data_IF_067292971631
#
_entry.id   IF_067292971631
#
_cell.length_a   1.000
_cell.length_b   1.000
_cell.length_c   1.000
_cell.angle_alpha   90.00
_cell.angle_beta   90.00
_cell.angle_gamma   90.00
#
_symmetry.space_group_name_H-M   'P 1'
#
loop_
_entity.id
_entity.type
_entity.pdbx_description
1 polymer ?
#
# COMPACT_ATOMS: atom_id res chain seq x y z
N UNK A 1 -4.22 -7.77 -4.20
CA UNK A 1 -3.61 -8.31 -3.16
C UNK A 1 -1.83 -8.01 -2.77
N UNK A 2 -1.89 -7.45 -1.61
CA UNK A 2 -0.56 -6.98 -1.72
C UNK A 2 0.87 -7.96 -1.21
N UNK A 3 1.74 -7.47 -1.70
CA UNK A 3 2.97 -7.74 -2.17
C UNK A 3 4.44 -7.46 -2.16
N UNK A 4 5.15 -7.56 -1.27
CA UNK A 4 6.14 -6.85 -0.59
C UNK A 4 7.96 -7.12 -1.58
N UNK A 5 8.41 -6.04 -2.30
CA UNK A 5 9.35 -6.16 -3.03
C UNK A 5 10.60 -5.48 -1.70
N UNK A 6 11.93 -6.14 -2.07
CA UNK A 6 13.31 -5.74 -1.49
C UNK A 6 13.65 -4.89 -2.59
N UNK A 7 14.04 -3.61 -2.67
CA UNK A 7 15.33 -3.55 -3.72
C UNK A 7 16.69 -3.89 -2.96
N UNK A 8 17.84 -4.42 -3.68
CA UNK A 8 19.10 -5.38 -3.41
C UNK A 8 19.99 -4.31 -2.94
N UNK A 9 19.55 -2.63 -3.10
CA UNK A 9 20.64 -1.86 -2.80
C UNK A 9 20.09 -1.11 -1.45
N UNK A 10 18.78 -1.41 -0.93
CA UNK A 10 17.49 -0.86 -0.02
C UNK A 10 17.38 -1.77 1.02
N UNK A 11 17.68 -1.70 2.18
CA UNK A 11 17.40 -2.19 3.70
C UNK A 11 15.81 -2.16 4.16
N UNK A 12 15.23 -1.21 3.47
CA UNK A 12 13.92 -0.93 3.25
C UNK A 12 12.78 -2.25 2.46
N UNK A 13 12.04 -2.39 2.91
CA UNK A 13 10.82 -3.21 2.07
C UNK A 13 9.93 -2.31 1.38
N UNK A 14 9.45 -2.62 0.23
CA UNK A 14 8.30 -1.82 -0.47
C UNK A 14 7.27 -2.48 -0.26
N UNK A 15 6.23 -1.77 -0.24
CA UNK A 15 4.67 -2.21 -0.01
C UNK A 15 3.91 -2.29 -1.76
N UNK A 16 4.22 -3.05 -2.51
CA UNK A 16 3.36 -3.09 -3.78
C UNK A 16 2.04 -3.59 -3.63
N UNK A 17 0.62 -2.61 -3.65
CA UNK A 17 -0.72 -3.12 -3.56
C UNK A 17 -1.12 -2.01 -5.22
N UNK A 18 -2.34 -2.84 -5.22
CA UNK A 18 -3.47 -1.98 -6.08
C UNK A 18 -4.28 -0.99 -5.75
N UNK A 19 -4.75 0.01 -5.94
CA UNK A 19 -5.83 0.95 -5.67
C UNK A 19 -6.66 0.49 -6.45
N UNK A 20 -7.52 0.71 -5.87
CA UNK A 20 -9.47 -0.21 -6.59
C UNK A 20 -9.25 0.63 -7.80
N UNK A 21 -8.80 2.05 -8.16
CA UNK A 21 -8.54 2.60 -10.01
C UNK A 21 -8.38 1.79 -10.42
N UNK A 22 -7.45 0.50 -10.10
CA UNK A 22 -6.60 -0.72 -10.94
C UNK A 22 -5.49 -0.42 -11.06
N UNK A 23 -4.88 0.72 -10.70
CA UNK A 23 -3.62 1.18 -10.44
C UNK A 23 -2.83 0.30 -9.72
N UNK A 24 -1.40 -0.04 -9.79
CA UNK A 24 -0.50 -0.56 -9.07
C UNK A 24 0.33 0.40 -8.62
N UNK A 25 0.45 0.69 -7.22
CA UNK A 25 1.16 1.46 -6.61
C UNK A 25 2.47 1.31 -6.10
N UNK A 26 3.94 1.36 -5.59
CA UNK A 26 4.70 1.11 -4.72
C UNK A 26 4.80 2.18 -3.82
N UNK A 27 4.90 1.59 -2.48
CA UNK A 27 5.33 2.38 -1.13
C UNK A 27 6.00 2.07 -0.59
N UNK A 28 7.40 2.73 -0.37
CA UNK A 28 8.51 2.39 0.72
C UNK A 28 7.67 2.17 1.96
N UNK A 29 7.66 0.87 2.66
CA UNK A 29 7.28 0.98 3.96
C UNK A 29 8.19 1.88 5.15
N UNK A 30 9.32 1.74 4.54
CA UNK A 30 10.68 2.40 5.57
C UNK A 30 11.02 1.75 6.98
N UNK A 31 10.35 0.37 6.77
CA UNK A 31 10.96 -0.92 7.67
C UNK A 31 11.68 -2.09 6.98
N UNK A 32 12.31 -1.84 7.97
CA UNK A 32 13.62 -3.28 7.49
C UNK A 32 12.80 -4.88 8.24
N UNK A 33 12.02 -4.87 8.89
CA UNK A 33 11.43 -6.17 8.97
C UNK A 33 10.43 -6.55 8.20
N UNK A 34 10.43 -7.84 8.43
CA UNK A 34 9.24 -8.39 6.94
C UNK A 34 7.58 -8.37 7.47
N UNK A 35 7.59 -8.57 8.89
CA UNK A 35 6.29 -8.39 9.54
C UNK A 35 5.44 -7.35 9.48
N UNK A 36 6.27 -6.25 10.21
CA UNK A 36 5.97 -5.11 9.90
C UNK A 36 5.55 -4.39 8.59
N UNK A 37 6.48 -4.93 7.37
CA UNK A 37 6.59 -4.19 6.72
C UNK A 37 5.29 -5.34 5.94
N UNK A 38 4.58 -6.11 5.65
CA UNK A 38 3.43 -7.24 5.16
C UNK A 38 2.62 -6.36 5.84
N UNK A 39 2.40 -6.13 7.52
CA UNK A 39 1.51 -5.28 8.44
C UNK A 39 0.65 -3.98 7.27
N UNK A 40 1.80 -3.12 7.36
CA UNK A 40 2.11 -2.09 6.86
C UNK A 40 1.60 -2.02 4.94
N UNK A 41 1.55 -3.28 4.52
CA UNK A 41 1.11 -3.58 2.92
C UNK A 41 -0.14 -4.05 2.95
N UNK A 42 -0.90 -4.28 3.86
CA UNK A 42 -2.21 -5.17 4.14
C UNK A 42 -2.94 -3.82 4.73
N UNK A 43 -2.31 -3.05 5.53
CA UNK A 43 -3.37 -1.67 6.38
C UNK A 43 -3.02 -0.44 4.93
N UNK A 44 -2.70 -0.37 4.00
CA UNK A 44 -2.24 0.41 2.86
C UNK A 44 -3.33 -0.39 2.12
N UNK A 45 -3.81 -1.48 1.33
CA UNK A 45 -4.74 -1.53 1.05
C UNK A 45 -5.85 -1.89 1.29
N UNK A 46 -5.99 -2.15 2.41
CA UNK A 46 -7.37 -1.69 3.54
C UNK A 46 -7.54 -0.08 3.15
N UNK A 47 -6.67 0.67 3.43
CA UNK A 47 -6.91 2.43 3.50
C UNK A 47 -6.99 2.68 2.33
N UNK A 48 -6.30 1.94 1.18
CA UNK A 48 -6.47 2.30 -0.56
C UNK A 48 -7.73 1.86 -0.82
N UNK A 49 -8.64 1.25 -0.56
CA UNK A 49 -10.21 0.44 -0.39
C UNK A 49 -11.05 1.29 0.37
N UNK A 50 -10.73 2.20 1.67
CA UNK A 50 -11.66 3.09 2.18
C UNK A 50 -11.53 4.37 1.88
N UNK A 51 -10.65 4.55 1.32
CA UNK A 51 -10.16 6.12 0.73
C UNK A 51 -10.62 6.37 -0.84
N UNK A 52 -11.08 5.42 -1.18
CA UNK A 52 -12.05 5.74 -2.58
C UNK A 52 -13.07 6.04 -1.43
N UNK A 53 -13.91 5.46 -0.35
CA UNK A 53 -15.49 5.63 0.34
C UNK A 53 -15.41 7.30 0.72
N UNK A 54 -13.89 7.75 0.78
CA UNK A 54 -14.11 9.28 1.84
C UNK A 54 -13.90 9.80 0.14
N UNK A 55 -13.29 9.70 -1.12
CA UNK A 55 -12.66 10.91 -2.02
C UNK A 55 -13.76 10.88 -2.71
N UNK A 56 -14.58 9.57 -3.21
CA UNK A 56 -15.97 9.24 -3.91
C UNK A 56 -17.59 10.01 -3.03
N UNK A 57 -17.61 9.74 -1.63
CA UNK A 57 -18.53 10.70 -0.77
C UNK A 57 -18.07 12.39 -1.27
N UNK A 58 -16.51 12.92 -1.25
CA UNK A 58 -16.30 14.16 -1.35
C UNK A 58 -17.10 14.77 -2.42
N UNK A 59 -16.93 13.59 -3.95
CA UNK A 59 -17.26 14.05 -5.51
C UNK A 59 -18.70 13.92 -5.52
N UNK A 60 -19.07 13.47 -4.58
CA UNK A 60 -21.40 13.32 -4.41
C UNK A 60 -22.00 14.15 -4.28
N UNK A 61 -21.32 15.34 -3.55
CA UNK A 61 -21.81 16.53 -3.05
C UNK A 61 -21.25 17.86 -3.83
#
# INVERSE_FOLDING_TARGET
>A
MASLRKKPNSKYWFACFKLPDGTRVQRSTKESDKKEAMKMAIDYERAARKRITETQARKVI
#
